data_IF_627310471366
#
_entry.id   IF_627310471366
#
_cell.length_a   1.000
_cell.length_b   1.000
_cell.length_c   1.000
_cell.angle_alpha   90.00
_cell.angle_beta   90.00
_cell.angle_gamma   90.00
#
_symmetry.space_group_name_H-M   'P 1'
#
loop_
_entity.id
_entity.type
_entity.pdbx_description
1 polymer ?
#
# COMPACT_ATOMS: atom_id res chain seq x y z
N UNK A 1 -11.16 -43.97 -36.32
CA UNK A 1 -11.10 -42.79 -35.57
C UNK A 1 -10.06 -42.94 -34.44
N UNK A 2 -11.28 -42.86 -32.83
CA UNK A 2 -10.08 -42.75 -31.87
C UNK A 2 -8.89 -43.04 -31.73
N UNK A 3 -9.11 -44.71 -31.71
CA UNK A 3 -8.05 -45.69 -31.65
C UNK A 3 -6.59 -45.16 -32.97
N UNK A 4 -7.18 -44.43 -33.74
CA UNK A 4 -5.94 -43.95 -34.75
C UNK A 4 -5.31 -42.40 -34.47
N UNK A 5 -6.36 -41.25 -33.48
CA UNK A 5 -5.76 -40.33 -32.98
C UNK A 5 -4.58 -41.25 -31.75
N UNK A 6 -5.17 -41.95 -31.26
CA UNK A 6 -3.90 -42.45 -30.01
C UNK A 6 -3.02 -42.47 -30.62
N UNK A 7 -3.33 -43.92 -31.71
CA UNK A 7 -1.71 -44.33 -32.15
C UNK A 7 -0.50 -43.28 -32.59
N UNK A 8 -0.94 -42.42 -32.88
CA UNK A 8 -0.46 -41.10 -34.47
C UNK A 8 0.39 -40.03 -32.79
N UNK A 9 -0.34 -40.09 -31.75
CA UNK A 9 -0.24 -39.32 -30.88
C UNK A 9 1.16 -40.28 -29.98
N UNK A 10 1.06 -41.67 -29.87
CA UNK A 10 1.92 -42.58 -29.19
C UNK A 10 3.04 -42.60 -29.59
N UNK A 11 3.24 -42.29 -31.03
CA UNK A 11 4.15 -42.65 -32.02
C UNK A 11 4.88 -41.28 -32.03
N UNK A 12 3.97 -40.02 -32.07
CA UNK A 12 4.89 -39.06 -31.77
C UNK A 12 5.68 -38.60 -30.30
N UNK A 13 4.85 -39.27 -29.31
CA UNK A 13 5.42 -39.34 -27.81
C UNK A 13 6.73 -40.31 -27.75
N UNK A 14 6.77 -41.64 -28.43
CA UNK A 14 7.40 -42.15 -28.46
C UNK A 14 8.84 -42.03 -29.21
N UNK A 15 8.78 -41.04 -30.21
CA UNK A 15 10.24 -40.21 -30.77
C UNK A 15 10.57 -39.20 -30.22
N UNK A 16 10.11 -38.79 -29.16
CA UNK A 16 10.79 -37.67 -28.37
C UNK A 16 12.46 -38.29 -27.58
N UNK A 17 12.09 -39.25 -27.24
CA UNK A 17 13.25 -39.60 -26.35
C UNK A 17 14.49 -40.01 -27.38
N UNK A 18 14.14 -40.48 -28.68
CA UNK A 18 15.06 -40.42 -29.83
C UNK A 18 15.53 -39.42 -29.87
N UNK A 19 15.50 -38.09 -29.60
CA UNK A 19 16.16 -36.89 -29.83
C UNK A 19 15.82 -36.04 -28.72
N UNK A 20 16.15 -36.41 -27.24
CA UNK A 20 16.34 -35.90 -26.28
C UNK A 20 16.68 -34.44 -26.18
N UNK A 21 18.14 -34.31 -27.01
CA UNK A 21 18.68 -33.09 -26.74
C UNK A 21 17.71 -31.87 -27.37
N UNK A 22 16.78 -31.85 -28.23
CA UNK A 22 16.39 -30.62 -29.17
C UNK A 22 15.24 -30.40 -28.84
N UNK A 23 14.85 -32.00 -27.94
CA UNK A 23 12.93 -31.71 -27.25
C UNK A 23 13.12 -30.90 -26.14
N UNK A 24 14.03 -31.09 -24.98
CA UNK A 24 14.67 -30.17 -23.94
C UNK A 24 14.81 -28.88 -24.17
N UNK A 25 15.40 -28.66 -25.03
CA UNK A 25 15.59 -27.32 -25.54
C UNK A 25 14.49 -26.69 -25.90
N UNK A 26 14.20 -26.95 -26.50
CA UNK A 26 12.40 -27.02 -27.24
C UNK A 26 11.56 -26.91 -25.91
N UNK A 27 11.38 -27.34 -24.56
CA UNK A 27 10.53 -27.29 -23.75
C UNK A 27 11.05 -26.46 -22.58
N UNK A 28 12.67 -25.88 -22.67
CA UNK A 28 13.20 -25.07 -21.60
C UNK A 28 13.08 -23.55 -22.05
N UNK A 29 13.02 -23.60 -24.08
CA UNK A 29 12.90 -22.41 -24.35
C UNK A 29 11.46 -21.82 -23.61
N UNK A 30 10.13 -22.56 -24.45
CA UNK A 30 9.18 -22.45 -23.71
C UNK A 30 9.05 -21.91 -22.77
N UNK A 31 9.46 -23.00 -21.62
CA UNK A 31 9.29 -22.75 -20.31
C UNK A 31 9.69 -21.73 -19.71
N UNK A 32 11.32 -21.26 -20.01
CA UNK A 32 11.68 -19.91 -19.83
C UNK A 32 11.13 -18.59 -20.28
N UNK A 33 10.15 -18.72 -21.77
CA UNK A 33 9.11 -17.09 -22.07
C UNK A 33 7.63 -17.06 -21.35
N UNK A 34 7.43 -17.96 -21.08
CA UNK A 34 6.42 -18.34 -20.28
C UNK A 34 6.26 -17.77 -18.79
N UNK A 35 7.98 -18.38 -18.16
CA UNK A 35 7.98 -18.13 -16.74
C UNK A 35 8.04 -16.41 -16.60
N UNK A 36 8.94 -15.87 -17.51
CA UNK A 36 9.46 -14.81 -17.80
C UNK A 36 7.40 -13.86 -17.87
N UNK A 37 6.91 -14.20 -18.52
CA UNK A 37 5.43 -13.67 -18.80
C UNK A 37 4.89 -13.59 -17.53
N UNK A 38 4.74 -14.59 -16.81
CA UNK A 38 4.04 -15.03 -15.68
C UNK A 38 4.65 -14.13 -14.37
N UNK A 39 6.03 -13.81 -14.49
CA UNK A 39 6.64 -12.83 -13.59
C UNK A 39 6.17 -11.66 -13.65
N UNK A 40 6.15 -11.20 -14.95
CA UNK A 40 6.00 -10.06 -15.15
C UNK A 40 4.20 -9.57 -14.84
N UNK A 41 3.58 -10.35 -15.49
CA UNK A 41 2.35 -11.00 -14.18
C UNK A 41 1.87 -10.49 -13.12
N UNK A 42 2.79 -11.07 -12.70
CA UNK A 42 2.40 -11.68 -10.59
C UNK A 42 3.28 -9.86 -10.41
N UNK A 43 4.06 -9.35 -10.83
CA UNK A 43 4.55 -8.07 -10.76
C UNK A 43 3.23 -6.96 -10.51
N UNK A 44 3.40 -7.02 -11.95
CA UNK A 44 1.75 -6.11 -12.46
C UNK A 44 0.10 -6.21 -11.05
N UNK A 45 0.03 -7.46 -11.13
CA UNK A 45 -1.00 -7.89 -9.83
C UNK A 45 -0.72 -7.30 -8.78
N UNK A 46 0.42 -7.36 -8.19
CA UNK A 46 1.31 -7.41 -6.93
C UNK A 46 0.96 -6.22 -7.01
N UNK A 47 1.62 -5.56 -7.98
CA UNK A 47 1.61 -3.66 -7.95
C UNK A 47 0.41 -3.34 -7.67
N UNK A 48 -0.93 -3.93 -8.48
CA UNK A 48 -1.99 -2.97 -8.75
C UNK A 48 -2.68 -3.30 -7.28
N UNK A 49 -2.73 -4.57 -6.52
CA UNK A 49 -3.12 -4.96 -5.05
C UNK A 49 -2.85 -4.10 -3.87
N UNK A 50 -1.59 -3.52 -4.49
CA UNK A 50 -0.81 -2.86 -3.12
C UNK A 50 -1.18 -1.31 -3.05
N UNK A 51 -1.53 -1.06 -4.65
CA UNK A 51 -1.71 0.21 -4.68
C UNK A 51 -3.45 0.80 -4.39
N UNK A 52 -4.07 -0.73 -4.62
CA UNK A 52 -5.50 -0.60 -4.34
C UNK A 52 -5.78 -0.28 -3.20
N UNK A 53 -5.08 -0.98 -2.15
CA UNK A 53 -4.98 -1.12 -0.75
C UNK A 53 -4.28 0.19 0.23
N UNK A 54 -3.76 1.07 -0.45
CA UNK A 54 -2.87 2.16 -0.52
C UNK A 54 -3.97 3.83 -0.64
N UNK A 55 -4.66 4.22 0.46
CA UNK A 55 -5.66 5.11 0.14
C UNK A 55 -7.11 4.54 0.85
N UNK A 56 -8.13 5.70 0.58
CA UNK A 56 -8.77 5.55 1.43
C UNK A 56 -10.01 6.73 0.54
N UNK A 57 -10.98 6.28 -0.67
CA UNK A 57 -11.58 6.98 -1.37
C UNK A 57 -12.60 8.23 -0.68
N UNK A 58 -12.72 8.19 0.51
CA UNK A 58 -13.78 8.88 1.24
C UNK A 58 -12.87 10.14 2.27
N UNK A 59 -11.21 9.97 2.02
CA UNK A 59 -10.65 10.58 2.69
C UNK A 59 -9.76 11.49 2.08
N UNK A 60 -10.25 12.73 1.92
CA UNK A 60 -9.11 13.77 1.19
C UNK A 60 -7.76 14.30 1.86
N UNK A 61 -6.62 14.16 1.58
CA UNK A 61 -5.52 15.01 1.91
C UNK A 61 -5.32 16.38 1.85
N UNK A 62 -4.68 17.66 2.63
CA UNK A 62 -5.21 18.42 2.24
C UNK A 62 -3.84 19.31 2.79
N UNK A 63 -2.72 19.77 1.12
CA UNK A 63 -1.30 20.31 1.91
C UNK A 63 -1.08 21.70 1.39
N UNK A 64 -0.19 22.28 2.39
CA UNK A 64 -0.01 24.01 1.73
C UNK A 64 0.39 24.08 0.16
N UNK A 65 0.33 25.00 -0.45
CA UNK A 65 0.26 25.24 -1.78
C UNK A 65 1.74 25.12 -1.98
N UNK A 66 2.28 23.88 -2.92
CA UNK A 66 3.62 23.90 -3.50
C UNK A 66 4.70 23.45 -2.26
N UNK A 67 3.58 22.48 -1.68
CA UNK A 67 4.20 21.29 -0.70
C UNK A 67 3.97 20.17 -1.49
N UNK A 68 5.53 19.41 -1.73
CA UNK A 68 5.17 17.90 -2.32
C UNK A 68 4.40 17.00 -1.43
N UNK A 69 4.89 17.17 -0.25
CA UNK A 69 5.14 16.30 1.04
C UNK A 69 4.50 16.57 2.69
N UNK A 70 3.90 15.92 3.38
CA UNK A 70 2.98 16.16 4.39
C UNK A 70 4.44 16.92 5.31
N UNK A 71 5.90 16.53 5.25
CA UNK A 71 7.23 17.03 5.97
C UNK A 71 7.20 18.60 5.50
N UNK A 72 6.85 19.02 4.34
CA UNK A 72 6.98 20.53 4.02
C UNK A 72 5.83 21.12 4.01
N UNK A 73 4.82 20.58 4.41
CA UNK A 73 3.44 20.92 4.44
C UNK A 73 3.35 22.02 5.73
N UNK A 74 3.08 22.97 5.48
CA UNK A 74 2.60 23.80 7.25
C UNK A 74 0.94 24.23 6.65
N UNK A 75 0.40 23.89 7.93
CA UNK A 75 -1.50 24.69 7.41
C UNK A 75 -1.40 25.47 9.16
N UNK A 76 -1.41 26.41 9.22
CA UNK A 76 -1.89 27.78 10.40
C UNK A 76 -3.21 26.77 10.95
N UNK A 77 -3.37 27.33 12.22
CA UNK A 77 -4.90 26.63 12.93
C UNK A 77 -5.92 27.85 12.38
N UNK A 78 -5.51 28.93 11.59
CA UNK A 78 -6.71 30.34 11.15
C UNK A 78 -7.18 29.03 10.02
N UNK A 79 -6.06 28.86 9.06
CA UNK A 79 -6.38 28.11 7.91
C UNK A 79 -7.19 26.29 8.04
N UNK A 80 -6.84 25.90 8.66
CA UNK A 80 -7.51 24.88 9.66
C UNK A 80 -8.54 25.22 9.75
N UNK A 81 -9.43 26.28 10.54
CA UNK A 81 -10.43 26.91 10.79
C UNK A 81 -12.00 26.23 9.57
N UNK A 82 -10.78 27.17 8.55
CA UNK A 82 -11.52 28.11 7.34
C UNK A 82 -11.54 26.49 6.92
N UNK A 83 -10.83 25.59 6.65
CA UNK A 83 -11.26 24.33 5.89
C UNK A 83 -11.94 23.50 6.91
N UNK A 84 -12.19 23.77 8.35
CA UNK A 84 -13.11 22.83 8.59
C UNK A 84 -14.34 23.30 8.50
N UNK A 85 -15.18 24.31 8.27
CA UNK A 85 -15.93 25.60 7.07
C UNK A 85 -16.37 25.12 6.08
N UNK A 86 -15.73 24.80 5.41
CA UNK A 86 -15.63 24.48 3.40
C UNK A 86 -16.74 23.51 3.17
N UNK A 87 -17.64 23.52 2.30
CA UNK A 87 -19.25 22.71 1.79
C UNK A 87 -18.07 21.06 1.45
N UNK A 88 -18.97 20.49 1.30
CA UNK A 88 -18.59 19.30 0.69
C UNK A 88 -17.74 18.16 1.75
N UNK A 89 -17.55 18.56 3.20
CA UNK A 89 -16.70 18.08 3.94
C UNK A 89 -17.88 17.04 4.65
N UNK A 90 -17.43 15.92 5.34
CA UNK A 90 -18.01 15.07 5.86
C UNK A 90 -18.64 15.29 7.50
N UNK A 91 -19.49 15.49 8.06
CA UNK A 91 -19.70 15.90 9.27
C UNK A 91 -20.80 14.26 10.01
N UNK A 92 -20.23 14.24 11.38
CA UNK A 92 -20.35 13.01 12.22
C UNK A 92 -22.26 13.39 12.94
N UNK A 93 -22.54 12.61 12.98
CA UNK A 93 -24.06 12.48 13.88
C UNK A 93 -24.03 13.77 14.76
N UNK A 94 -23.06 14.64 14.91
CA UNK A 94 -23.31 15.61 16.55
C UNK A 94 -23.53 16.86 15.09
N UNK A 95 -23.10 16.63 14.21
CA UNK A 95 -22.79 18.39 13.03
C UNK A 95 -21.57 18.56 13.32
N UNK A 96 -20.56 17.88 13.49
CA UNK A 96 -18.96 17.97 13.94
C UNK A 96 -18.41 17.80 12.48
N UNK A 97 -17.42 18.94 11.77
CA UNK A 97 -16.82 18.12 10.81
C UNK A 97 -15.54 17.42 10.63
N UNK A 98 -15.52 16.13 10.34
CA UNK A 98 -14.55 15.28 10.36
C UNK A 98 -12.96 15.27 9.98
N UNK A 99 -12.62 16.14 10.55
CA UNK A 99 -11.30 16.69 9.97
C UNK A 99 -10.14 16.47 11.08
N UNK A 100 -9.03 15.50 10.98
CA UNK A 100 -7.87 15.51 11.47
C UNK A 100 -6.84 16.74 11.32
N UNK A 101 -6.27 17.55 11.95
CA UNK A 101 -5.01 18.66 12.03
C UNK A 101 -3.59 17.42 11.67
N UNK A 102 -3.10 17.30 10.96
CA UNK A 102 -1.86 16.49 11.27
C UNK A 102 -0.36 17.02 11.13
N UNK A 103 0.36 17.00 12.43
CA UNK A 103 1.54 17.59 11.94
C UNK A 103 2.70 15.89 11.47
N UNK A 104 3.38 16.32 10.80
CA UNK A 104 4.60 15.53 10.60
C UNK A 104 5.74 15.70 11.02
N UNK A 105 6.57 15.49 12.13
CA UNK A 105 7.82 15.83 11.95
C UNK A 105 8.79 14.92 12.41
N UNK A 106 10.35 15.45 12.23
CA UNK A 106 11.26 13.97 12.10
C UNK A 106 11.91 14.73 13.37
N UNK A 107 12.28 13.87 14.64
CA UNK A 107 12.59 13.88 16.12
C UNK A 107 13.88 13.19 15.75
N UNK A 108 14.77 13.45 16.86
CA UNK A 108 15.96 13.00 17.08
C UNK A 108 15.33 12.17 18.22
N UNK A 109 15.89 10.59 18.69
CA UNK A 109 15.91 9.24 19.91
C UNK A 109 16.57 8.74 19.72
N UNK A 110 16.66 7.88 21.30
CA UNK A 110 17.49 7.16 21.45
C UNK A 110 17.21 5.30 20.92
N UNK A 111 17.89 4.98 20.51
CA UNK A 111 17.07 3.54 19.94
C UNK A 111 17.31 2.59 21.17
N UNK A 112 16.11 2.02 21.95
CA UNK A 112 16.29 1.04 23.10
C UNK A 112 17.49 0.44 23.53
N UNK A 113 17.62 -0.61 21.99
CA UNK A 113 18.48 -1.22 21.98
C UNK A 113 19.88 -0.93 21.97
N UNK A 114 20.52 -0.02 21.36
CA UNK A 114 21.76 0.30 21.04
C UNK A 114 22.21 1.65 21.63
N UNK A 115 21.07 2.25 22.44
CA UNK A 115 21.51 3.76 22.79
C UNK A 115 22.06 4.88 21.79
N UNK A 116 21.91 4.25 20.70
CA UNK A 116 22.30 5.04 19.47
C UNK A 116 21.34 6.29 19.26
N UNK A 117 21.99 7.36 18.92
CA UNK A 117 20.84 8.41 17.80
C UNK A 117 19.94 7.64 16.74
N UNK A 118 18.95 8.23 16.68
CA UNK A 118 18.22 7.69 15.71
C UNK A 118 17.13 8.48 15.29
N UNK A 119 17.12 9.11 13.97
CA UNK A 119 15.93 9.90 13.51
C UNK A 119 14.25 8.84 13.49
N UNK A 120 13.51 9.60 14.42
CA UNK A 120 12.38 8.75 14.05
C UNK A 120 11.19 9.92 14.00
N UNK A 121 10.38 9.37 12.77
CA UNK A 121 9.19 9.95 12.47
C UNK A 121 8.28 10.32 13.37
N UNK A 122 7.69 11.58 13.57
CA UNK A 122 6.52 11.95 14.91
C UNK A 122 5.63 12.37 13.93
N UNK A 123 3.89 11.64 14.40
CA UNK A 123 2.82 12.56 13.50
C UNK A 123 2.36 12.54 14.82
N UNK A 124 1.82 14.26 14.91
CA UNK A 124 0.32 14.30 15.77
C UNK A 124 -0.63 14.63 15.29
N UNK A 125 -1.80 14.07 15.26
CA UNK A 125 -2.75 13.74 15.19
C UNK A 125 -4.15 13.99 15.47
N UNK A 126 -5.17 14.67 15.13
CA UNK A 126 -6.44 15.07 15.95
C UNK A 126 -7.18 14.51 16.36
N UNK A 127 -8.12 14.26 17.15
CA UNK A 127 -9.52 13.32 17.60
C UNK A 127 -9.98 12.50 16.66
N UNK A 128 -10.34 12.86 15.38
CA UNK A 128 -11.06 12.20 14.60
C UNK A 128 -9.75 11.20 13.27
N UNK A 129 -8.59 11.52 14.22
CA UNK A 129 -7.56 10.45 12.85
C UNK A 129 -8.21 9.08 13.15
N UNK A 130 -8.23 8.39 13.79
CA UNK A 130 -8.73 7.16 14.42
C UNK A 130 -10.37 6.63 13.48
N UNK A 131 -11.14 7.85 13.16
CA UNK A 131 -12.16 7.96 12.34
C UNK A 131 -11.97 7.71 10.84
N UNK A 132 -10.87 8.61 10.18
CA UNK A 132 -10.17 8.87 9.34
C UNK A 132 -9.38 7.57 8.26
N UNK A 133 -8.58 7.43 9.37
CA UNK A 133 -7.84 6.06 9.08
C UNK A 133 -8.61 4.59 9.65
N UNK A 134 -9.61 4.32 8.91
CA UNK A 134 -10.14 3.05 9.17
C UNK A 134 -9.43 1.49 9.39
N UNK A 135 -8.04 1.38 8.60
CA UNK A 135 -7.08 0.23 8.81
C UNK A 135 -5.67 0.12 9.74
N UNK A 136 -6.43 1.68 10.87
CA UNK A 136 -5.58 1.41 11.98
C UNK A 136 -6.33 0.63 13.40
N UNK A 137 -5.64 0.18 14.16
CA UNK A 137 -5.95 -0.34 15.21
C UNK A 137 -4.78 -0.70 16.29
N UNK A 138 -5.38 0.36 17.45
CA UNK A 138 -4.33 0.30 18.76
C UNK A 138 -4.38 -1.30 19.34
N UNK A 139 -3.54 -1.84 19.32
CA UNK A 139 -3.18 -3.39 19.63
C UNK A 139 -2.76 -3.17 21.44
N UNK A 140 -2.45 -1.79 21.99
CA UNK A 140 -2.09 -2.01 23.14
C UNK A 140 -2.04 0.08 23.60
N UNK A 141 -2.39 -0.12 24.86
CA UNK A 141 -3.20 1.14 25.50
C UNK A 141 -4.01 2.19 25.00
N UNK A 142 -4.30 3.20 25.11
CA UNK A 142 -5.36 4.14 24.59
C UNK A 142 -5.08 5.08 23.51
N UNK A 143 -6.23 5.18 22.59
CA UNK A 143 -5.81 6.90 22.31
C UNK A 143 -5.66 7.86 23.20
N UNK A 144 -4.98 8.98 22.47
CA UNK A 144 -4.81 10.52 23.07
C UNK A 144 -6.33 11.03 23.84
N UNK A 145 -5.84 11.66 24.57
CA UNK A 145 -7.05 12.44 25.06
C UNK A 145 -6.71 13.79 24.94
N UNK A 146 -7.46 15.03 24.19
CA UNK A 146 -6.97 16.29 24.47
C UNK A 146 -6.93 16.68 25.68
N UNK A 147 -6.03 17.46 26.16
CA UNK A 147 -6.01 18.13 27.38
C UNK A 147 -5.43 17.31 28.86
N UNK A 148 -4.83 15.88 28.31
CA UNK A 148 -4.33 14.94 28.82
C UNK A 148 -2.48 15.54 28.72
N UNK A 149 -1.65 15.48 30.09
CA UNK A 149 -0.42 15.81 29.90
C UNK A 149 -0.09 14.42 29.98
N UNK A 150 -0.17 13.78 29.32
CA UNK A 150 0.69 12.22 28.48
C UNK A 150 1.44 12.59 27.54
#
# INVERSE_FOLDING_TARGET
>A
MLKQIIALTLMNIRSIPQRWGMSLATVISVALVVGVLLAFMAMANGFIATMSGSGATDVAMILRKGAQAELNSGISGSQLRLIREAPGLYRDKNGDTVVSAELYVITDGLKRSTMTEANLPLRGVGKNAMQLRKGMKITQGNMFAEGSNE
#
